data_IF_800385505185
#
_entry.id   IF_800385505185
#
_cell.length_a   1.000
_cell.length_b   1.000
_cell.length_c   1.000
_cell.angle_alpha   90.00
_cell.angle_beta   90.00
_cell.angle_gamma   90.00
#
_symmetry.space_group_name_H-M   'P 1'
#
loop_
_entity.id
_entity.type
_entity.pdbx_description
1 polymer ?
#
# COMPACT_ATOMS: atom_id res chain seq x y z
N UNK A 1 -6.16 -2.67 27.14
CA UNK A 1 -6.17 -0.94 27.07
C UNK A 1 -6.00 -0.81 25.31
N UNK A 2 -7.21 0.10 24.88
CA UNK A 2 -7.22 0.59 23.89
C UNK A 2 -5.67 1.16 23.34
N UNK A 3 -4.75 0.81 22.28
CA UNK A 3 -3.64 1.03 21.39
C UNK A 3 -4.26 2.56 20.67
N UNK A 4 -4.03 3.66 21.62
CA UNK A 4 -5.10 4.69 20.91
C UNK A 4 -3.88 5.22 19.87
N UNK A 5 -3.08 4.56 19.41
CA UNK A 5 -2.11 5.16 18.39
C UNK A 5 -2.10 4.05 16.91
N UNK A 6 -2.85 3.50 16.87
CA UNK A 6 -3.84 2.77 15.85
C UNK A 6 -4.41 3.26 14.32
N UNK A 7 -3.28 3.38 13.82
CA UNK A 7 -3.87 3.95 11.95
C UNK A 7 -5.78 3.04 11.72
N UNK A 8 -6.10 4.19 11.03
CA UNK A 8 -7.60 3.90 10.72
C UNK A 8 -7.38 3.07 9.17
N UNK A 9 -8.35 1.98 8.94
CA UNK A 9 -8.38 1.39 7.61
C UNK A 9 -7.72 2.29 6.11
N UNK A 10 -8.78 3.49 6.52
CA UNK A 10 -9.45 4.84 5.37
C UNK A 10 -7.96 5.11 5.67
N UNK A 11 -6.79 5.76 6.41
CA UNK A 11 -5.94 6.50 6.80
C UNK A 11 -4.16 5.86 6.39
N UNK A 12 -4.06 4.85 5.52
CA UNK A 12 -3.35 4.09 5.58
C UNK A 12 -2.93 3.63 3.58
N UNK A 13 -1.63 3.44 3.47
CA UNK A 13 -1.11 3.01 1.70
C UNK A 13 -0.91 1.73 2.14
N UNK A 14 -1.03 1.22 1.10
CA UNK A 14 -0.51 -0.46 1.13
C UNK A 14 -0.14 -0.96 -0.48
N UNK A 15 0.45 -2.21 -0.04
CA UNK A 15 1.01 -2.48 -1.40
C UNK A 15 -0.70 -3.53 -1.77
N UNK A 16 -0.51 -3.96 -3.19
CA UNK A 16 -1.66 -4.62 -4.00
C UNK A 16 -0.99 -5.32 -4.81
N UNK A 17 -1.70 -6.65 -4.90
CA UNK A 17 -1.50 -7.42 -6.50
C UNK A 17 -2.11 -6.86 -7.85
N UNK A 18 -1.68 -7.07 -8.41
CA UNK A 18 -2.34 -6.85 -10.11
C UNK A 18 -2.77 -8.20 -10.52
N UNK A 19 -4.47 -8.64 -11.33
CA UNK A 19 -4.78 -9.63 -11.41
C UNK A 19 -3.72 -10.95 -10.76
N UNK A 20 -4.27 -11.20 -9.75
CA UNK A 20 -3.17 -11.97 -8.71
C UNK A 20 -3.33 -13.49 -9.22
N UNK A 21 -4.25 -13.64 -10.13
CA UNK A 21 -4.21 -15.12 -10.67
C UNK A 21 -3.36 -15.41 -11.55
N UNK A 22 -2.77 -14.41 -12.72
CA UNK A 22 -1.91 -14.93 -13.41
C UNK A 22 -0.38 -14.43 -13.12
N UNK A 23 0.05 -14.52 -11.89
CA UNK A 23 1.25 -14.32 -11.10
C UNK A 23 2.09 -15.76 -10.76
N UNK A 24 3.33 -15.97 -10.65
CA UNK A 24 4.05 -17.11 -10.90
C UNK A 24 3.73 -17.09 -9.44
N UNK A 25 3.88 -16.36 -7.98
CA UNK A 25 3.70 -16.16 -6.83
C UNK A 25 2.39 -17.12 -6.43
N UNK A 26 2.27 -17.53 -5.61
CA UNK A 26 1.03 -18.26 -4.62
C UNK A 26 0.57 -17.49 -4.04
N UNK A 27 -0.88 -17.61 -3.45
CA UNK A 27 -1.68 -16.28 -3.08
C UNK A 27 -0.97 -16.54 -1.29
N UNK A 28 -0.80 -17.08 -0.64
CA UNK A 28 0.14 -17.09 0.12
C UNK A 28 1.55 -16.49 0.15
N UNK A 29 2.69 -16.36 -0.95
CA UNK A 29 3.00 -15.72 -1.20
C UNK A 29 3.16 -14.36 -1.72
N UNK A 30 2.17 -14.01 -2.27
CA UNK A 30 1.85 -12.71 -2.07
C UNK A 30 0.95 -11.92 -1.11
N UNK A 31 0.79 -12.66 -0.32
CA UNK A 31 0.12 -12.27 1.17
C UNK A 31 1.13 -12.09 2.58
N UNK A 32 1.76 -13.08 2.63
CA UNK A 32 3.04 -12.93 3.34
C UNK A 32 3.80 -11.89 4.07
N UNK A 33 4.19 -10.86 4.81
CA UNK A 33 4.66 -10.03 4.41
C UNK A 33 6.24 -10.75 5.47
N UNK A 34 7.48 -9.86 4.68
CA UNK A 34 8.74 -10.39 5.70
C UNK A 34 8.62 -8.75 6.01
N UNK A 35 9.18 -8.41 7.56
CA UNK A 35 9.65 -6.75 7.96
C UNK A 35 11.26 -6.37 7.60
N UNK A 36 12.07 -7.72 7.14
CA UNK A 36 13.46 -7.76 6.97
C UNK A 36 13.43 -7.36 5.17
N UNK A 37 12.16 -7.81 4.80
CA UNK A 37 12.79 -7.76 2.93
C UNK A 37 10.80 -7.31 2.68
N UNK A 38 10.50 -5.82 3.13
CA UNK A 38 9.71 -5.49 2.94
C UNK A 38 9.15 -5.10 1.74
N UNK A 39 10.15 -5.21 0.43
CA UNK A 39 9.55 -5.54 -1.17
C UNK A 39 9.13 -6.48 -1.43
N UNK A 40 9.66 -7.57 -1.19
CA UNK A 40 9.17 -9.03 -1.69
C UNK A 40 7.81 -9.69 -1.60
N UNK A 41 7.24 -8.97 -0.94
CA UNK A 41 5.45 -9.81 -0.59
C UNK A 41 4.94 -8.87 0.44
N UNK A 42 3.85 -8.86 1.20
CA UNK A 42 3.10 -8.57 2.15
C UNK A 42 1.94 -7.71 1.73
N UNK A 43 1.49 -7.98 0.15
CA UNK A 43 0.43 -7.12 -0.52
C UNK A 43 -1.25 -7.32 0.46
N UNK A 44 -1.24 -6.30 0.64
CA UNK A 44 -3.07 -6.35 1.54
C UNK A 44 -4.06 -6.46 0.98
N UNK A 45 -3.99 -6.67 -0.32
CA UNK A 45 -4.79 -6.97 -1.15
C UNK A 45 -4.48 -7.32 -2.56
N UNK A 46 -5.35 -8.35 -3.12
CA UNK A 46 -5.09 -9.10 -4.73
C UNK A 46 -6.36 -8.51 -5.22
N UNK A 47 -6.03 -9.40 -6.30
CA UNK A 47 -7.38 -9.11 -7.24
C UNK A 47 -7.67 -10.60 -7.98
N UNK A 48 -9.15 -10.96 -8.61
CA UNK A 48 -9.23 -12.15 -9.36
C UNK A 48 -10.47 -11.61 -10.51
N UNK A 49 -10.04 -11.70 -11.62
CA UNK A 49 -11.18 -11.53 -12.81
C UNK A 49 -12.03 -12.88 -12.96
N UNK A 50 -13.33 -12.44 -12.39
CA UNK A 50 -14.30 -13.32 -12.48
C UNK A 50 -15.02 -13.20 -14.24
N UNK A 51 -15.67 -14.49 -14.20
CA UNK A 51 -16.46 -14.50 -15.65
C UNK A 51 -18.09 -15.63 -14.97
N UNK A 52 -18.93 -15.08 -15.21
CA UNK A 52 -20.28 -15.85 -14.95
C UNK A 52 -20.48 -16.81 -15.98
N UNK A 53 -20.80 -18.12 -15.39
CA UNK A 53 -21.07 -18.61 -16.51
C UNK A 53 -22.95 -19.37 -16.28
N UNK A 54 -23.81 -18.46 -16.77
CA UNK A 54 -25.35 -18.91 -16.75
C UNK A 54 -25.96 -20.61 -16.52
N UNK A 55 -25.48 -21.36 -17.30
CA UNK A 55 -26.09 -22.76 -17.15
C UNK A 55 -25.67 -23.19 -15.56
N UNK A 56 -24.69 -22.44 -15.17
CA UNK A 56 -24.33 -23.52 -13.74
C UNK A 56 -25.46 -22.45 -12.56
N UNK A 57 -26.40 -22.29 -12.70
CA UNK A 57 -27.65 -21.58 -11.87
C UNK A 57 -28.29 -22.18 -12.18
N UNK A 58 -28.99 -22.93 -11.59
CA UNK A 58 -30.58 -23.76 -11.64
C UNK A 58 -31.23 -23.85 -10.45
N UNK A 59 -32.80 -24.03 -10.81
CA UNK A 59 -33.88 -24.21 -9.72
C UNK A 59 -33.20 -23.35 -8.12
N UNK A 60 -32.47 -22.45 -7.84
CA UNK A 60 -32.13 -21.44 -6.96
C UNK A 60 -30.91 -22.05 -6.60
N UNK A 61 -30.01 -22.67 -7.35
CA UNK A 61 -28.63 -23.58 -6.90
C UNK A 61 -27.76 -23.22 -7.49
N UNK A 62 -26.67 -22.68 -7.06
CA UNK A 62 -25.43 -22.15 -7.57
C UNK A 62 -24.43 -23.56 -7.51
N UNK A 63 -23.95 -23.29 -8.37
CA UNK A 63 -22.69 -24.80 -8.17
C UNK A 63 -21.61 -23.88 -8.37
N UNK A 64 -20.04 -24.70 -7.89
CA UNK A 64 -18.63 -24.25 -7.85
C UNK A 64 -18.51 -23.73 -9.38
N UNK A 65 -18.95 -24.07 -10.88
CA UNK A 65 -18.43 -23.36 -12.00
C UNK A 65 -19.33 -22.27 -12.61
N UNK A 66 -20.50 -22.14 -11.77
CA UNK A 66 -20.93 -20.75 -11.71
C UNK A 66 -20.41 -19.22 -12.17
N UNK A 67 -18.94 -19.04 -11.11
CA UNK A 67 -17.59 -18.15 -11.35
C UNK A 67 -16.72 -19.12 -12.11
N UNK A 68 -15.60 -18.30 -12.64
CA UNK A 68 -14.66 -18.83 -13.28
C UNK A 68 -13.65 -17.63 -13.21
N UNK A 69 -12.31 -17.83 -12.97
CA UNK A 69 -11.50 -16.91 -12.69
C UNK A 69 -10.57 -16.82 -13.84
N UNK A 70 -10.75 -15.79 -14.89
CA UNK A 70 -10.18 -15.40 -16.04
C UNK A 70 -9.89 -13.75 -16.63
N UNK A 71 -9.19 -13.28 -17.34
CA UNK A 71 -9.21 -12.35 -18.05
C UNK A 71 -10.47 -12.46 -19.23
N UNK A 72 -10.20 -13.30 -20.05
CA UNK A 72 -10.57 -13.77 -21.30
C UNK A 72 -11.96 -14.39 -21.11
N UNK A 73 -13.18 -13.98 -21.70
CA UNK A 73 -14.49 -14.61 -22.23
C UNK A 73 -14.49 -16.03 -22.95
N UNK A 74 -14.83 -16.96 -22.47
CA UNK A 74 -15.30 -18.28 -23.15
C UNK A 74 -14.14 -19.17 -22.59
N UNK A 75 -13.21 -18.81 -21.80
CA UNK A 75 -12.36 -19.90 -21.28
C UNK A 75 -12.46 -20.94 -20.22
N UNK A 76 -13.20 -21.63 -20.67
CA UNK A 76 -13.68 -22.58 -21.01
C UNK A 76 -12.76 -23.42 -19.42
N UNK A 77 -11.47 -23.68 -19.71
CA UNK A 77 -10.39 -24.14 -18.92
C UNK A 77 -10.09 -23.87 -17.82
N UNK A 78 -10.76 -22.18 -17.62
CA UNK A 78 -10.58 -21.38 -16.48
C UNK A 78 -10.69 -22.12 -14.91
N UNK A 79 -10.20 -22.46 -14.07
CA UNK A 79 -10.39 -22.35 -12.84
C UNK A 79 -11.93 -21.86 -12.10
N UNK A 80 -12.25 -22.20 -11.12
CA UNK A 80 -13.68 -21.71 -10.75
C UNK A 80 -13.39 -20.75 -9.64
N UNK A 81 -14.00 -19.96 -9.50
CA UNK A 81 -13.59 -18.77 -8.11
C UNK A 81 -13.63 -19.81 -6.92
N UNK A 82 -14.28 -20.69 -6.18
CA UNK A 82 -14.31 -21.56 -4.75
C UNK A 82 -13.09 -21.97 -4.83
N UNK A 83 -11.85 -22.54 -5.97
CA UNK A 83 -10.61 -22.64 -5.81
C UNK A 83 -9.74 -21.62 -5.21
N UNK A 84 -9.52 -20.16 -5.44
CA UNK A 84 -8.92 -19.34 -5.30
C UNK A 84 -9.52 -18.97 -3.99
N UNK A 85 -10.83 -18.80 -3.74
CA UNK A 85 -11.11 -18.32 -2.72
C UNK A 85 -10.92 -20.11 -1.44
N UNK A 86 -10.51 -20.96 -1.33
CA UNK A 86 -9.80 -22.18 -0.62
C UNK A 86 -8.55 -21.25 -0.15
N UNK A 87 -7.87 -21.41 -1.47
CA UNK A 87 -6.54 -20.53 -1.13
C UNK A 87 -6.26 -19.65 -0.42
N UNK A 88 -7.40 -18.49 -0.42
CA UNK A 88 -7.19 -17.44 0.41
C UNK A 88 -7.77 -17.90 1.73
N UNK A 89 -8.70 -18.96 2.19
CA UNK A 89 -9.46 -19.28 3.48
C UNK A 89 -8.15 -20.30 4.35
N UNK A 90 -7.41 -20.95 3.37
CA UNK A 90 -6.07 -21.82 3.51
C UNK A 90 -5.00 -20.97 4.25
N UNK A 91 -5.06 -19.70 3.58
CA UNK A 91 -4.00 -18.63 4.02
C UNK A 91 -4.33 -18.19 5.61
N UNK A 92 -5.68 -17.73 5.17
CA UNK A 92 -6.53 -17.00 6.76
C UNK A 92 -6.35 -17.98 8.09
N UNK A 93 -6.61 -19.42 7.26
CA UNK A 93 -6.32 -20.42 8.51
C UNK A 93 -4.65 -20.07 9.25
N UNK A 94 -4.14 -20.57 8.25
CA UNK A 94 -2.69 -20.10 8.48
C UNK A 94 -2.18 -19.01 9.16
N UNK A 95 -2.69 -18.36 9.56
CA UNK A 95 -2.49 -16.57 9.77
C UNK A 95 -3.63 -16.14 10.38
N UNK A 96 -4.66 -16.81 10.99
CA UNK A 96 -5.65 -16.22 11.79
C UNK A 96 -5.73 -14.67 12.04
N UNK A 97 -4.59 -13.98 12.82
CA UNK A 97 -4.89 -12.62 13.59
C UNK A 97 -4.28 -11.53 12.42
N UNK A 98 -4.23 -12.13 11.27
CA UNK A 98 -3.68 -11.27 9.96
C UNK A 98 -4.14 -9.77 9.83
N UNK A 99 -3.86 -8.86 9.56
CA UNK A 99 -4.40 -7.43 9.09
C UNK A 99 -5.56 -7.59 8.08
N UNK A 100 -6.36 -6.63 7.96
CA UNK A 100 -7.17 -6.83 7.20
C UNK A 100 -6.98 -7.25 5.73
N UNK A 101 -7.47 -8.00 4.57
CA UNK A 101 -7.06 -7.88 3.60
C UNK A 101 -8.54 -7.68 3.01
N UNK A 102 -8.19 -6.82 1.37
CA UNK A 102 -9.10 -6.74 0.01
C UNK A 102 -9.13 -8.20 -1.12
N UNK A 103 -10.15 -8.56 -1.28
CA UNK A 103 -9.93 -9.23 -2.08
C UNK A 103 -10.81 -8.05 -3.62
N UNK A 104 -10.25 -8.25 -4.23
CA UNK A 104 -10.58 -7.39 -6.01
C UNK A 104 -11.26 -8.28 -6.63
N UNK A 105 -12.47 -8.72 -6.84
CA UNK A 105 -13.55 -9.13 -7.93
C UNK A 105 -14.11 -8.34 -9.11
N UNK A 106 -12.99 -8.39 -9.96
CA UNK A 106 -13.35 -7.59 -10.98
C UNK A 106 -14.04 -8.54 -12.56
N UNK A 107 -15.45 -8.08 -12.42
CA UNK A 107 -16.14 -8.76 -13.23
C UNK A 107 -16.15 -8.72 -14.56
N UNK A 108 -15.54 -9.47 -15.48
CA UNK A 108 -15.42 -9.35 -16.72
C UNK A 108 -16.76 -9.87 -17.41
N UNK A 109 -17.46 -10.28 -16.76
CA UNK A 109 -18.82 -10.48 -17.64
C UNK A 109 -19.39 -9.30 -18.38
N UNK A 110 -19.45 -9.65 -19.39
CA UNK A 110 -20.33 -8.97 -20.22
C UNK A 110 -21.89 -8.66 -20.80
N UNK A 111 -22.59 -7.98 -21.10
CA UNK A 111 -23.83 -8.09 -21.56
C UNK A 111 -25.49 -9.24 -20.69
N UNK A 112 -25.62 -8.47 -20.40
CA UNK A 112 -26.90 -9.33 -19.98
C UNK A 112 -26.49 -9.81 -18.68
N UNK A 113 -27.90 -10.40 -17.88
CA UNK A 113 -27.53 -11.24 -16.29
C UNK A 113 -27.25 -10.48 -15.26
N UNK A 114 -26.56 -9.16 -15.42
CA UNK A 114 -26.46 -8.18 -14.06
C UNK A 114 -27.52 -8.17 -12.99
N UNK A 115 -29.02 -8.53 -13.76
CA UNK A 115 -30.17 -8.51 -12.50
C UNK A 115 -29.70 -9.44 -11.44
N UNK A 116 -30.34 -9.66 -10.47
CA UNK A 116 -29.71 -10.63 -9.32
C UNK A 116 -28.63 -10.73 -9.18
N UNK A 117 -27.51 -10.73 -9.85
CA UNK A 117 -26.37 -10.62 -9.41
C UNK A 117 -25.77 -10.60 -7.98
N UNK A 118 -26.10 -9.61 -7.48
CA UNK A 118 -26.10 -9.21 -5.71
C UNK A 118 -26.47 -10.83 -5.24
N UNK A 119 -27.60 -11.50 -5.52
CA UNK A 119 -28.08 -12.46 -4.57
C UNK A 119 -27.04 -13.92 -5.18
N UNK A 120 -26.52 -13.57 -6.07
CA UNK A 120 -25.76 -14.97 -7.01
C UNK A 120 -24.63 -14.75 -6.65
N UNK A 121 -24.14 -13.53 -6.21
CA UNK A 121 -22.46 -13.58 -6.04
C UNK A 121 -22.57 -13.71 -4.53
N UNK A 122 -23.16 -13.18 -3.79
CA UNK A 122 -23.85 -13.41 -2.14
C UNK A 122 -23.69 -14.80 -1.99
N UNK A 123 -24.81 -15.50 -1.94
CA UNK A 123 -24.86 -17.06 -2.00
C UNK A 123 -23.42 -17.88 -2.82
N UNK A 124 -22.99 -17.48 -3.53
CA UNK A 124 -21.73 -18.22 -3.68
C UNK A 124 -20.65 -18.45 -2.97
N UNK A 125 -20.44 -16.79 -2.16
CA UNK A 125 -19.33 -16.80 -1.13
C UNK A 125 -19.92 -17.25 0.22
N UNK A 126 -21.17 -17.12 0.17
CA UNK A 126 -21.82 -17.86 1.60
C UNK A 126 -22.01 -19.92 1.53
N UNK A 127 -21.75 -20.11 0.45
CA UNK A 127 -21.72 -21.21 0.18
C UNK A 127 -19.53 -21.86 0.21
N UNK A 128 -19.11 -21.19 -0.79
CA UNK A 128 -18.02 -21.33 -0.83
C UNK A 128 -16.86 -20.86 -0.04
N UNK A 129 -17.41 -19.77 1.10
CA UNK A 129 -16.33 -18.99 1.99
C UNK A 129 -17.09 -19.23 3.27
N UNK A 130 -16.00 -18.59 4.26
CA UNK A 130 -16.37 -18.49 5.58
C UNK A 130 -17.33 -17.10 5.67
N UNK A 131 -18.16 -16.72 5.90
CA UNK A 131 -18.89 -15.33 6.26
C UNK A 131 -18.62 -14.87 7.17
N UNK A 132 -18.17 -15.42 8.42
CA UNK A 132 -17.85 -15.08 9.79
C UNK A 132 -16.58 -14.06 9.64
N UNK A 133 -15.71 -14.64 8.52
CA UNK A 133 -14.30 -13.88 8.38
C UNK A 133 -14.64 -12.70 7.03
N UNK A 134 -15.52 -12.42 6.50
CA UNK A 134 -15.99 -11.30 5.49
C UNK A 134 -16.26 -10.18 6.74
N UNK A 135 -15.96 -9.03 6.17
CA UNK A 135 -15.70 -7.74 6.42
C UNK A 135 -16.59 -7.07 5.86
N UNK A 136 -18.17 -6.24 6.02
CA UNK A 136 -19.31 -6.49 4.79
C UNK A 136 -19.51 -4.69 5.01
N UNK A 137 -20.18 -4.05 4.23
CA UNK A 137 -20.44 -2.13 4.23
C UNK A 137 -21.36 -2.45 5.23
N UNK A 138 -22.57 -3.45 6.12
CA UNK A 138 -23.11 -3.34 7.03
C UNK A 138 -22.03 -3.36 8.40
N UNK A 139 -21.12 -4.44 8.35
CA UNK A 139 -20.42 -4.35 9.25
C UNK A 139 -19.33 -2.83 9.68
N UNK A 140 -19.19 -2.18 8.62
CA UNK A 140 -18.67 -0.90 8.53
C UNK A 140 -20.04 0.50 9.03
N UNK A 141 -20.98 0.55 8.41
CA UNK A 141 -21.82 1.19 8.75
C UNK A 141 -22.48 1.13 9.95
N UNK A 142 -22.34 0.02 11.03
CA UNK A 142 -22.42 -0.25 12.16
C UNK A 142 -21.35 0.02 12.92
N UNK A 143 -19.93 0.57 12.70
CA UNK A 143 -18.55 -0.03 13.58
C UNK A 143 -18.46 1.45 14.65
N UNK A 144 -19.54 2.15 14.40
CA UNK A 144 -19.51 3.39 15.30
C UNK A 144 -20.70 3.68 15.77
N UNK A 145 -20.49 4.05 17.29
CA UNK A 145 -21.98 4.65 17.98
C UNK A 145 -22.65 5.83 17.00
N UNK A 146 -23.43 5.55 16.67
CA UNK A 146 -24.90 6.59 16.08
C UNK A 146 -25.51 7.74 16.95
N UNK A 147 -25.17 9.09 16.62
CA UNK A 147 -26.24 10.11 17.87
C UNK A 147 -27.43 10.00 17.25
N UNK A 148 -28.09 10.75 18.06
CA UNK A 148 -29.59 11.05 17.34
C UNK A 148 -29.88 12.18 16.49
N UNK A 149 -28.49 12.86 16.62
CA UNK A 149 -28.43 14.05 15.21
C UNK A 149 -27.62 13.54 14.30
N UNK A 150 -27.36 12.05 14.32
CA UNK A 150 -26.53 11.43 12.73
C UNK A 150 -27.59 11.29 11.46
N UNK A 151 -27.21 12.10 10.30
CA UNK A 151 -27.86 12.08 9.15
C UNK A 151 -27.47 10.79 7.97
N UNK A 152 -26.89 10.36 8.61
CA UNK A 152 -26.46 9.28 7.55
C UNK A 152 -27.39 8.25 6.83
N UNK A 153 -27.53 8.21 5.55
CA UNK A 153 -28.31 6.88 5.36
C UNK A 153 -27.75 6.24 4.21
N UNK A 154 -26.78 6.02 3.96
CA UNK A 154 -25.61 5.57 2.92
C UNK A 154 -24.54 5.67 3.91
N UNK A 155 -23.57 4.31 2.65
CA UNK A 155 -22.30 4.39 3.41
C UNK A 155 -21.22 5.33 3.22
N UNK A 156 -21.20 6.06 1.85
CA UNK A 156 -20.27 7.29 1.61
C UNK A 156 -20.56 8.11 2.80
N UNK A 157 -22.16 9.21 2.61
CA UNK A 157 -22.27 9.78 4.01
C UNK A 157 -21.08 9.50 5.56
N UNK A 158 -21.85 8.41 5.96
CA UNK A 158 -20.86 7.56 6.86
C UNK A 158 -19.06 7.43 6.90
N UNK A 159 -18.84 7.21 5.94
CA UNK A 159 -17.60 7.00 5.81
C UNK A 159 -16.60 8.50 5.84
N UNK A 160 -17.23 9.29 4.95
CA UNK A 160 -16.71 10.64 4.72
C UNK A 160 -16.96 11.43 5.94
N UNK A 161 -17.79 11.01 6.73
CA UNK A 161 -17.70 11.76 8.56
C UNK A 161 -17.05 11.04 9.35
N UNK A 162 -17.26 9.60 9.45
CA UNK A 162 -16.87 8.62 11.02
C UNK A 162 -15.58 8.10 10.29
N UNK A 163 -15.24 8.05 9.23
CA UNK A 163 -13.95 6.93 8.71
C UNK A 163 -13.99 5.90 8.80
N UNK A 164 -12.91 4.92 9.09
CA UNK A 164 -13.15 3.63 9.22
C UNK A 164 -12.52 3.19 10.34
N UNK A 165 -12.85 1.82 10.73
CA UNK A 165 -12.08 1.66 11.90
C UNK A 165 -10.95 1.44 12.16
N UNK A 166 -9.94 1.32 13.40
CA UNK A 166 -8.33 1.15 13.31
C UNK A 166 -8.17 -0.33 12.85
N UNK A 167 -7.06 -0.34 12.00
CA UNK A 167 -6.32 -1.05 11.48
C UNK A 167 -6.72 -2.95 12.14
N UNK A 168 -5.88 -2.68 13.32
CA UNK A 168 -6.10 -3.61 14.21
C UNK A 168 -7.55 -4.18 15.00
N UNK A 169 -8.71 -3.59 14.70
CA UNK A 169 -10.25 -3.90 15.17
C UNK A 169 -10.63 -4.81 13.59
N UNK A 170 -9.75 -4.34 12.62
CA UNK A 170 -10.05 -5.65 11.49
C UNK A 170 -9.44 -6.58 11.49
N UNK A 171 -8.54 -7.03 12.64
CA UNK A 171 -7.60 -8.51 12.37
C UNK A 171 -8.60 -9.30 12.15
N UNK A 172 -7.88 -10.56 11.05
CA UNK A 172 -8.53 -12.00 10.57
C UNK A 172 -10.05 -11.70 9.46
N UNK A 173 -9.64 -10.23 9.44
CA UNK A 173 -11.02 -9.93 8.29
C UNK A 173 -10.34 -10.17 6.97
N UNK A 174 -11.65 -10.45 5.66
CA UNK A 174 -11.31 -10.22 4.00
C UNK A 174 -12.64 -9.55 4.08
N UNK A 175 -12.38 -8.09 3.25
CA UNK A 175 -12.78 -7.40 2.43
C UNK A 175 -13.38 -7.98 0.96
N UNK A 176 -14.57 -8.24 0.77
CA UNK A 176 -14.26 -8.62 -1.09
C UNK A 176 -15.18 -7.32 -1.43
N UNK A 177 -14.82 -6.71 -2.10
CA UNK A 177 -15.09 -5.53 -3.61
C UNK A 177 -15.06 -5.75 -4.79
N UNK A 178 -16.06 -5.53 -5.51
CA UNK A 178 -16.45 -5.65 -6.82
C UNK A 178 -15.86 -4.50 -7.60
N UNK A 179 -15.37 -5.27 -8.77
CA UNK A 179 -14.24 -4.06 -9.63
C UNK A 179 -15.00 -4.21 -10.96
N UNK A 180 -14.10 -3.74 -11.86
CA UNK A 180 -14.64 -4.05 -13.64
C UNK A 180 -16.46 -3.51 -14.31
N UNK A 181 -17.12 -4.75 -14.20
CA UNK A 181 -17.93 -4.23 -15.33
C UNK A 181 -19.35 -3.22 -14.18
N UNK A 182 -19.51 -1.65 -14.92
CA UNK A 182 -20.01 -1.32 -13.82
C UNK A 182 -21.68 -1.06 -13.79
N UNK A 183 -22.47 -1.63 -14.82
CA UNK A 183 -23.54 -2.07 -14.22
C UNK A 183 -23.68 -2.92 -13.70
N UNK A 184 -22.91 -4.04 -13.44
CA UNK A 184 -23.12 -4.96 -12.45
C UNK A 184 -22.87 -4.65 -10.89
N UNK A 185 -21.71 -3.65 -10.98
CA UNK A 185 -21.28 -3.13 -9.65
C UNK A 185 -22.59 -1.80 -9.68
N UNK A 186 -22.77 -1.28 -10.19
CA UNK A 186 -24.24 -0.64 -9.89
C UNK A 186 -25.59 -1.22 -9.24
N UNK A 187 -25.81 -2.46 -9.97
CA UNK A 187 -26.61 -3.57 -9.74
C UNK A 187 -26.56 -3.79 -8.06
N UNK A 188 -25.38 -4.14 -7.64
CA UNK A 188 -24.82 -4.32 -6.58
C UNK A 188 -24.79 -3.61 -5.45
N UNK A 189 -24.31 -2.19 -5.65
CA UNK A 189 -24.05 -0.90 -5.07
C UNK A 189 -25.85 -0.46 -4.59
N UNK A 190 -26.39 -0.37 -5.39
CA UNK A 190 -27.77 0.76 -5.65
C UNK A 190 -28.56 -0.47 -4.54
N UNK A 191 -28.26 -1.61 -4.09
CA UNK A 191 -29.42 -2.40 -3.40
C UNK A 191 -30.25 -2.31 -2.01
N UNK A 192 -30.96 -1.90 -2.31
CA UNK A 192 -31.57 -1.03 -1.18
C UNK A 192 -31.33 -1.84 0.42
N UNK A 193 -30.71 -3.22 0.68
CA UNK A 193 -30.26 -3.87 1.66
C UNK A 193 -28.91 -4.03 1.91
N UNK A 194 -28.18 -2.91 1.04
CA UNK A 194 -26.42 -3.32 0.96
C UNK A 194 -26.12 -3.24 2.49
N UNK A 195 -26.49 -1.75 3.43
CA UNK A 195 -26.14 -1.90 4.73
C UNK A 195 -26.89 -2.57 6.03
N UNK A 196 -27.64 -3.90 5.38
CA UNK A 196 -28.09 -5.21 6.29
C UNK A 196 -27.59 -6.39 5.65
N UNK A 197 -27.81 -6.69 4.51
CA UNK A 197 -27.14 -8.16 4.08
C UNK A 197 -26.11 -8.41 2.99
N UNK A 198 -25.87 -7.45 2.11
CA UNK A 198 -24.49 -7.62 1.05
C UNK A 198 -23.64 -7.62 1.79
N UNK A 199 -22.48 -8.52 1.04
CA UNK A 199 -21.34 -9.20 1.68
C UNK A 199 -20.11 -7.96 0.93
N UNK A 200 -20.34 -7.81 -0.10
CA UNK A 200 -19.18 -7.03 -0.54
C UNK A 200 -19.41 -5.68 -0.82
N UNK A 201 -18.22 -4.93 -0.66
CA UNK A 201 -17.84 -3.59 -1.27
C UNK A 201 -18.63 -3.31 -3.00
N UNK A 202 -18.36 -2.36 -3.31
CA UNK A 202 -18.24 -2.08 -4.69
C UNK A 202 -17.61 -0.82 -4.96
N UNK A 203 -16.57 -0.41 -6.04
CA UNK A 203 -15.97 0.34 -6.64
C UNK A 203 -16.73 1.58 -7.19
N UNK A 204 -16.73 2.87 -7.16
CA UNK A 204 -16.80 3.34 -8.34
C UNK A 204 -15.32 3.36 -9.52
N UNK A 205 -16.06 3.28 -10.63
CA UNK A 205 -14.92 3.23 -11.77
C UNK A 205 -14.50 4.57 -11.95
N UNK A 206 -15.73 5.50 -11.88
CA UNK A 206 -15.15 7.06 -12.45
C UNK A 206 -14.65 7.58 -11.29
N UNK A 207 -13.74 8.39 -12.00
CA UNK A 207 -12.71 9.32 -11.52
C UNK A 207 -13.16 10.32 -11.65
N UNK A 208 -13.84 10.83 -10.76
CA UNK A 208 -14.67 12.16 -10.71
C UNK A 208 -13.69 13.23 -9.84
N UNK A 209 -13.33 14.37 -10.45
CA UNK A 209 -12.86 15.81 -9.94
C UNK A 209 -12.78 15.62 -8.27
N UNK A 210 -14.27 15.89 -8.25
CA UNK A 210 -14.67 15.97 -6.70
C UNK A 210 -14.94 14.84 -6.67
N UNK A 211 -14.78 14.11 -5.05
CA UNK A 211 -15.19 12.57 -4.37
C UNK A 211 -16.66 12.94 -4.23
N UNK A 212 -17.25 11.92 -3.84
CA UNK A 212 -19.14 11.81 -3.90
C UNK A 212 -18.81 11.75 -2.25
N UNK A 213 -20.10 12.27 -2.08
CA UNK A 213 -20.12 12.59 -0.50
C UNK A 213 -21.44 11.77 0.44
N UNK A 214 -21.76 10.89 -0.72
CA UNK A 214 -23.16 10.11 -0.60
C UNK A 214 -23.56 9.33 -1.59
N UNK A 215 -23.75 8.00 -1.14
CA UNK A 215 -24.31 7.01 -2.01
C UNK A 215 -23.44 5.90 -1.29
N UNK A 216 -23.60 4.74 -2.04
CA UNK A 216 -23.35 3.39 -1.57
C UNK A 216 -21.71 2.71 -1.68
N UNK A 217 -21.22 3.61 -1.94
CA UNK A 217 -19.23 3.39 -2.50
C UNK A 217 -18.24 4.08 -2.08
N UNK A 218 -17.66 3.64 -1.77
CA UNK A 218 -16.49 4.01 -0.90
C UNK A 218 -15.23 3.76 -1.33
N UNK A 219 -14.70 2.36 -2.61
CA UNK A 219 -13.97 2.15 -2.94
C UNK A 219 -13.94 2.67 -4.21
N UNK A 220 -12.90 3.05 -5.01
CA UNK A 220 -12.68 3.74 -6.46
C UNK A 220 -11.24 3.37 -7.00
N UNK A 221 -11.37 3.08 -8.26
CA UNK A 221 -10.16 2.65 -9.14
C UNK A 221 -9.90 3.84 -10.10
N UNK A 222 -8.16 3.75 -10.03
CA UNK A 222 -8.02 4.71 -10.94
C UNK A 222 -6.63 3.76 -12.11
N UNK A 223 -7.11 4.51 -12.53
CA UNK A 223 -6.20 4.25 -14.27
C UNK A 223 -4.63 4.86 -14.27
N UNK A 224 -3.63 3.92 -14.40
CA UNK A 224 -2.54 4.48 -14.46
C UNK A 224 -2.14 5.64 -16.06
N UNK A 225 -3.43 5.98 -16.74
CA UNK A 225 -3.28 6.60 -17.88
C UNK A 225 -2.95 7.97 -17.62
N UNK A 226 -3.95 8.29 -16.18
CA UNK A 226 -4.56 9.70 -16.06
C UNK A 226 -3.25 10.17 -15.10
N UNK A 227 -2.14 9.55 -14.61
CA UNK A 227 -1.46 9.82 -13.82
C UNK A 227 -1.28 11.60 -13.45
N UNK A 228 -1.46 12.27 -14.83
CA UNK A 228 -1.36 13.47 -14.49
C UNK A 228 -1.97 14.45 -13.85
N UNK A 229 -3.44 13.57 -13.34
CA UNK A 229 -4.05 14.40 -12.24
C UNK A 229 -4.30 13.91 -11.44
N UNK A 230 -3.20 13.05 -10.57
CA UNK A 230 -3.73 12.39 -9.14
C UNK A 230 -3.73 13.29 -8.15
N UNK A 231 -2.36 14.21 -8.41
CA UNK A 231 -2.07 15.01 -7.28
C UNK A 231 -3.13 15.90 -6.92
N UNK A 232 -3.92 16.32 -7.65
CA UNK A 232 -5.43 17.18 -7.35
C UNK A 232 -6.02 16.28 -6.56
N UNK A 233 -6.55 15.08 -7.27
CA UNK A 233 -7.69 14.04 -7.53
C UNK A 233 -7.64 13.42 -5.67
N UNK A 234 -6.89 12.69 -5.97
CA UNK A 234 -6.85 11.72 -4.55
C UNK A 234 -6.35 12.29 -3.50
N UNK A 235 -5.85 13.26 -3.10
CA UNK A 235 -5.77 13.56 -2.22
C UNK A 235 -6.85 14.25 -1.40
N UNK A 236 -8.45 14.58 -2.20
CA UNK A 236 -9.22 15.05 -1.89
C UNK A 236 -10.18 13.54 -1.22
N UNK A 237 -10.64 12.60 -2.17
CA UNK A 237 -10.48 11.09 -1.79
C UNK A 237 -9.94 10.80 -0.07
N UNK A 238 -8.86 10.89 -0.18
CA UNK A 238 -7.54 10.43 1.01
C UNK A 238 -8.66 11.61 2.09
N UNK A 239 -9.09 12.40 1.99
CA UNK A 239 -9.24 13.57 3.31
C UNK A 239 -11.07 13.21 3.55
N UNK A 240 -11.59 12.46 2.68
CA UNK A 240 -12.86 11.95 3.12
C UNK A 240 -12.76 10.51 3.37
N UNK A 241 -11.74 10.16 3.49
CA UNK A 241 -11.46 8.46 4.39
C UNK A 241 -12.09 7.42 3.34
N UNK A 242 -11.96 7.63 1.83
CA UNK A 242 -11.79 7.42 0.75
C UNK A 242 -11.08 6.30 0.36
N UNK A 243 -11.38 4.56 -0.09
CA UNK A 243 -10.72 3.74 -0.47
C UNK A 243 -10.00 3.72 -2.08
N UNK A 244 -9.15 4.58 -2.46
CA UNK A 244 -9.02 4.43 -3.66
C UNK A 244 -7.74 3.48 -4.10
N UNK A 245 -8.04 2.73 -5.09
CA UNK A 245 -6.83 1.84 -5.77
C UNK A 245 -6.36 2.53 -7.29
N UNK A 246 -4.91 2.21 -7.23
CA UNK A 246 -4.71 2.41 -8.72
C UNK A 246 -3.72 1.07 -8.98
N UNK A 247 -3.82 0.26 -10.49
CA UNK A 247 -4.02 -0.09 -10.60
C UNK A 247 -2.37 -0.25 -12.12
N UNK A 248 -1.86 -1.48 -12.38
CA UNK A 248 -0.23 -1.45 -13.40
C UNK A 248 0.55 -0.56 -12.88
N UNK A 249 0.89 -0.38 -11.91
CA UNK A 249 2.10 0.24 -11.07
C UNK A 249 3.36 -0.41 -10.98
N UNK A 250 3.63 -0.36 -12.61
CA UNK A 250 5.00 -1.32 -12.47
C UNK A 250 6.01 -0.75 -12.21
N UNK A 251 6.74 0.40 -12.46
CA UNK A 251 7.81 1.08 -12.34
C UNK A 251 7.97 1.85 -10.57
N UNK A 252 9.29 2.08 -10.54
CA UNK A 252 9.34 3.25 -9.25
C UNK A 252 9.08 4.26 -9.32
N UNK A 253 9.43 4.78 -10.10
CA UNK A 253 8.34 6.43 -10.55
C UNK A 253 7.17 6.53 -10.26
N UNK A 254 6.08 5.80 -10.87
CA UNK A 254 5.35 5.69 -10.76
C UNK A 254 4.66 5.22 -9.38
N UNK A 255 5.17 3.91 -8.69
CA UNK A 255 5.05 3.43 -7.53
C UNK A 255 5.34 4.91 -6.52
N UNK A 256 6.42 5.46 -6.68
CA UNK A 256 6.61 6.73 -5.86
C UNK A 256 5.58 7.91 -5.98
N UNK A 257 4.85 8.17 -6.92
CA UNK A 257 4.19 9.04 -7.29
C UNK A 257 2.93 8.57 -6.73
N UNK A 258 2.69 7.40 -7.08
CA UNK A 258 1.43 6.53 -6.20
C UNK A 258 1.02 6.70 -4.68
N UNK A 259 2.25 6.80 -4.18
CA UNK A 259 2.43 6.51 -2.51
C UNK A 259 2.60 8.34 -2.15
N UNK A 260 3.16 9.56 -3.03
CA UNK A 260 3.13 11.04 -2.75
C UNK A 260 1.69 11.48 -2.80
N UNK A 261 1.01 10.80 -3.67
CA UNK A 261 -0.32 11.16 -4.44
C UNK A 261 -1.41 10.13 -2.99
N UNK A 262 -0.91 9.93 -1.77
CA UNK A 262 -2.03 9.34 -1.45
C UNK A 262 -2.68 7.70 -1.48
N UNK A 263 -2.98 7.53 -2.48
CA UNK A 263 -3.29 6.04 -3.02
C UNK A 263 -3.60 5.23 -2.05
N UNK A 264 -4.63 4.85 -1.80
CA UNK A 264 -4.43 3.44 -0.36
C UNK A 264 -3.84 1.99 -0.93
N UNK A 265 -4.45 1.53 -1.90
CA UNK A 265 -4.33 0.29 -2.58
C UNK A 265 -3.29 0.70 -3.96
N UNK A 266 -2.14 0.02 -4.43
CA UNK A 266 -0.97 0.38 -4.82
C UNK A 266 -1.02 -0.91 -5.57
N UNK A 267 -1.83 -1.13 -6.31
CA UNK A 267 -1.48 -2.63 -7.69
C UNK A 267 -0.58 -2.67 -8.34
N UNK A 268 0.53 -3.89 -8.34
CA UNK A 268 1.33 -3.89 -9.25
C UNK A 268 1.32 -5.17 -9.73
N UNK A 269 2.08 -5.51 -11.04
CA UNK A 269 2.68 -7.07 -11.18
C UNK A 269 3.95 -6.94 -10.72
N UNK A 270 4.30 -6.45 -9.96
CA UNK A 270 5.82 -6.57 -10.24
C UNK A 270 5.98 -7.33 -8.05
N UNK A 271 5.43 -8.21 -7.94
CA UNK A 271 5.32 -8.51 -6.33
C UNK A 271 6.80 -8.42 -5.91
N UNK A 272 7.57 -9.60 -5.92
CA UNK A 272 8.39 -9.95 -5.34
C UNK A 272 9.98 -8.97 -6.45
N UNK A 273 10.73 -8.99 -5.84
CA UNK A 273 12.18 -9.10 -6.65
C UNK A 273 12.37 -7.21 -7.15
N UNK A 274 11.37 -6.76 -6.40
CA UNK A 274 11.76 -5.22 -7.14
C UNK A 274 11.60 -4.54 -5.65
N UNK A 275 12.93 -4.02 -5.36
CA UNK A 275 13.26 -3.50 -4.13
C UNK A 275 13.10 -2.04 -4.17
N UNK A 276 12.17 -1.46 -4.85
CA UNK A 276 11.00 -0.04 -4.79
C UNK A 276 9.54 -0.09 -4.33
N UNK A 277 9.22 -1.74 -4.65
CA UNK A 277 7.82 -1.86 -4.64
C UNK A 277 7.58 -1.93 -3.47
N UNK A 278 7.97 -1.34 -2.15
CA UNK A 278 7.58 -1.34 -0.66
C UNK A 278 6.34 -0.12 -0.70
N UNK A 279 5.83 -0.36 1.04
CA UNK A 279 5.24 1.16 0.99
C UNK A 279 5.94 1.70 2.65
N UNK A 280 6.25 0.43 3.32
CA UNK A 280 7.42 1.23 4.74
C UNK A 280 8.43 0.07 4.56
N UNK A 281 9.55 0.68 5.71
CA UNK A 281 10.50 0.35 6.23
C UNK A 281 10.59 0.13 7.50
N UNK A 282 9.40 0.12 8.07
CA UNK A 282 9.11 0.10 9.76
C UNK A 282 8.61 -1.01 10.28
N UNK A 283 8.37 -1.84 9.68
CA UNK A 283 7.93 -3.20 10.12
C UNK A 283 6.61 -3.35 10.02
N UNK A 284 6.23 -3.04 9.13
CA UNK A 284 4.33 -2.61 8.41
C UNK A 284 4.13 -2.92 7.48
N UNK A 285 3.44 -4.05 6.50
CA UNK A 285 2.96 -3.92 5.59
C UNK A 285 2.40 -2.56 4.90
N UNK A 286 2.13 -1.96 5.92
CA UNK A 286 1.37 -0.53 5.13
C UNK A 286 2.12 0.87 5.99
N UNK A 287 1.94 1.94 5.12
CA UNK A 287 2.05 3.54 5.49
C UNK A 287 1.14 4.48 6.10
N UNK A 288 1.39 5.01 6.86
CA UNK A 288 0.56 6.33 7.12
C UNK A 288 0.13 7.02 5.84
N UNK A 289 -1.15 7.72 5.24
CA UNK A 289 -1.20 8.09 4.44
C UNK A 289 -0.74 9.83 4.48
N UNK A 290 -0.19 9.98 3.63
CA UNK A 290 0.65 11.79 3.43
C UNK A 290 -0.34 12.84 3.17
N UNK A 291 -1.58 12.37 4.30
CA UNK A 291 -2.37 14.03 3.84
C UNK A 291 -2.37 14.90 5.04
N UNK A 292 -1.99 16.36 4.87
CA UNK A 292 -2.15 17.36 5.70
C UNK A 292 -1.11 17.02 6.63
N UNK A 293 0.06 16.94 5.90
CA UNK A 293 1.11 16.68 6.52
C UNK A 293 1.59 18.00 7.50
N UNK A 294 2.03 17.47 9.08
CA UNK A 294 2.31 18.57 9.63
C UNK A 294 3.76 19.04 9.18
N UNK A 295 4.40 19.89 9.47
CA UNK A 295 5.92 20.35 9.12
C UNK A 295 6.83 19.66 9.63
N UNK A 296 7.72 19.34 8.85
CA UNK A 296 9.24 17.81 9.01
C UNK A 296 9.85 18.59 9.89
N UNK A 297 10.34 18.02 11.03
CA UNK A 297 11.22 18.12 12.12
C UNK A 297 12.39 19.19 11.23
N UNK A 298 12.57 20.21 12.19
CA UNK A 298 13.97 21.13 11.59
C UNK A 298 14.97 20.29 11.38
N UNK A 299 15.29 20.66 9.49
CA UNK A 299 16.74 19.86 9.43
C UNK A 299 17.84 20.02 10.86
N UNK A 300 19.05 18.84 10.88
CA UNK A 300 19.50 18.54 11.39
C UNK A 300 20.68 18.89 10.81
N UNK A 301 22.09 19.76 11.45
CA UNK A 301 23.39 19.75 10.87
C UNK A 301 24.18 18.70 11.41
N UNK A 302 25.01 18.24 10.54
CA UNK A 302 25.80 16.79 11.05
C UNK A 302 27.11 16.76 10.15
N UNK A 303 27.87 16.26 10.86
CA UNK A 303 29.43 15.74 10.51
C UNK A 303 29.28 14.26 10.50
N UNK A 304 29.59 13.74 9.38
CA UNK A 304 29.63 11.97 9.07
C UNK A 304 30.88 11.41 9.10
N UNK A 305 31.53 11.44 10.06
CA UNK A 305 32.79 10.33 10.25
C UNK A 305 32.85 8.91 10.12
N UNK A 306 33.84 8.09 9.01
CA UNK A 306 33.46 6.55 9.27
C UNK A 306 34.56 6.12 10.66
N UNK A 307 34.19 5.74 10.98
CA UNK A 307 35.03 5.19 12.13
C UNK A 307 36.57 4.53 11.96
N UNK A 308 36.20 3.50 10.92
CA UNK A 308 37.46 2.58 10.51
C UNK A 308 38.36 3.22 9.99
N UNK A 309 38.39 4.47 8.87
CA UNK A 309 39.87 5.14 8.38
C UNK A 309 39.44 6.60 8.96
N UNK A 310 38.75 6.77 9.84
CA UNK A 310 38.46 8.18 10.54
C UNK A 310 38.72 9.35 9.68
N UNK A 311 37.81 9.33 8.55
CA UNK A 311 37.86 10.24 8.28
C UNK A 311 36.41 10.57 7.67
N UNK A 312 35.92 11.78 7.32
CA UNK A 312 34.82 12.78 6.99
C UNK A 312 34.53 12.46 5.19
N UNK A 313 33.21 11.99 5.53
CA UNK A 313 32.21 12.90 3.84
C UNK A 313 32.80 14.24 3.78
N UNK A 314 32.59 14.50 2.41
CA UNK A 314 32.82 15.56 1.61
C UNK A 314 31.46 16.04 0.76
N UNK A 315 31.75 17.69 0.34
CA UNK A 315 30.89 18.08 -0.77
C UNK A 315 31.39 17.63 -1.87
N UNK A 316 31.81 16.15 -2.11
CA UNK A 316 32.11 15.28 -3.37
C UNK A 316 32.15 13.70 -2.66
N UNK A 317 31.27 13.02 -3.78
CA UNK A 317 30.72 11.91 -3.55
C UNK A 317 31.43 10.48 -3.12
N UNK A 318 32.77 10.97 -4.12
CA UNK A 318 33.96 10.20 -4.02
C UNK A 318 35.20 10.25 -2.91
N UNK A 319 35.22 11.37 -2.72
CA UNK A 319 36.12 12.15 -1.69
C UNK A 319 35.54 11.81 0.08
N UNK A 320 36.73 11.49 0.56
CA UNK A 320 36.84 11.56 2.10
C UNK A 320 38.16 12.08 2.33
N UNK A 321 37.94 13.20 3.97
CA UNK A 321 39.09 13.65 4.37
C UNK A 321 39.41 13.36 5.91
N UNK A 322 40.38 13.50 6.29
CA UNK A 322 41.10 13.23 7.73
C UNK A 322 40.59 14.42 8.73
N UNK A 323 40.98 14.96 7.74
CA UNK A 323 40.34 16.75 8.92
C UNK A 323 39.14 17.48 8.27
N UNK A 324 38.35 17.50 9.57
CA UNK A 324 37.32 18.19 8.96
C UNK A 324 37.51 20.06 9.08
N UNK A 325 36.09 20.20 7.70
CA UNK A 325 36.50 21.61 7.59
C UNK A 325 34.97 21.69 7.21
N UNK A 326 34.64 22.33 8.09
CA UNK A 326 33.20 23.24 7.96
C UNK A 326 32.31 23.39 7.06
N UNK A 327 33.48 24.13 5.67
CA UNK A 327 32.62 24.17 4.83
C UNK A 327 32.28 23.22 3.30
N UNK A 328 32.84 21.78 3.74
CA UNK A 328 32.91 20.64 2.93
C UNK A 328 32.79 19.53 3.92
N UNK A 329 32.49 19.35 4.70
CA UNK A 329 32.09 18.32 5.33
C UNK A 329 30.90 18.39 6.71
N UNK A 330 30.59 19.41 6.60
CA UNK A 330 29.15 20.00 6.91
C UNK A 330 27.48 19.39 6.14
N UNK A 331 26.99 18.63 6.71
CA UNK A 331 25.67 18.21 6.26
C UNK A 331 24.39 18.36 7.15
N UNK A 332 23.44 19.05 6.22
CA UNK A 332 22.10 18.92 6.43
C UNK A 332 20.97 17.77 6.22
N UNK A 333 20.60 17.12 7.35
CA UNK A 333 20.01 15.98 7.51
C UNK A 333 18.34 16.27 7.42
N UNK A 334 17.84 16.22 6.16
CA UNK A 334 16.09 17.05 5.71
C UNK A 334 15.82 15.76 6.04
N UNK A 335 15.16 15.49 7.27
CA UNK A 335 13.20 14.80 7.81
C UNK A 335 12.82 14.29 6.82
N UNK A 336 12.73 13.01 6.30
CA UNK A 336 11.81 12.68 5.67
C UNK A 336 10.32 12.07 6.16
N UNK A 337 9.40 12.23 4.92
CA UNK A 337 8.33 11.43 6.15
C UNK A 337 7.69 9.88 5.67
N UNK A 338 9.07 9.56 5.11
CA UNK A 338 8.93 7.82 5.06
C UNK A 338 9.65 7.42 6.69
N UNK A 339 9.60 8.03 7.91
CA UNK A 339 9.85 7.69 8.56
C UNK A 339 11.03 8.43 9.68
N UNK A 340 10.67 8.58 10.98
CA UNK A 340 11.90 9.27 11.87
C UNK A 340 13.36 9.05 11.63
N UNK A 341 13.27 8.38 11.17
CA UNK A 341 14.86 7.51 11.22
C UNK A 341 15.17 8.06 9.33
N UNK A 342 14.34 8.75 8.44
CA UNK A 342 14.92 8.52 7.06
C UNK A 342 15.27 10.10 6.78
N UNK A 343 15.73 10.15 6.25
CA UNK A 343 16.88 11.62 5.80
C UNK A 343 16.74 11.54 4.03
N UNK A 344 16.88 12.79 3.44
CA UNK A 344 17.42 13.10 2.58
C UNK A 344 18.55 14.10 3.04
N UNK A 345 19.84 13.83 2.79
CA UNK A 345 21.42 13.65 3.26
C UNK A 345 22.17 15.01 2.09
N UNK A 346 22.08 16.28 2.48
CA UNK A 346 22.35 17.24 1.65
C UNK A 346 23.71 17.90 1.88
N UNK A 347 24.85 18.14 1.05
CA UNK A 347 26.26 18.99 1.54
C UNK A 347 25.83 20.48 1.65
N UNK A 348 26.28 21.01 2.37
CA UNK A 348 25.91 22.57 2.90
C UNK A 348 26.40 23.71 1.65
N UNK A 349 27.39 22.75 0.92
CA UNK A 349 28.56 24.11 0.17
C UNK A 349 27.83 23.74 -0.97
N UNK A 350 27.95 22.51 -1.68
CA UNK A 350 27.39 22.20 -2.93
C UNK A 350 26.00 22.45 -3.21
N UNK A 351 24.88 22.03 -2.19
CA UNK A 351 23.79 22.12 -2.17
C UNK A 351 23.24 20.51 -2.75
N UNK A 352 23.93 19.65 -2.64
CA UNK A 352 23.55 18.08 -3.22
C UNK A 352 22.80 17.42 -2.33
N UNK A 353 22.74 16.19 -3.05
CA UNK A 353 22.06 15.08 -2.26
C UNK A 353 22.88 13.67 -2.39
N UNK A 354 22.88 13.08 -1.39
CA UNK A 354 24.00 11.74 -1.75
C UNK A 354 22.90 11.07 -2.30
N UNK A 355 23.47 9.68 -3.24
CA UNK A 355 22.19 8.64 -3.89
C UNK A 355 22.94 7.28 -3.80
N UNK A 356 21.78 6.63 -3.92
CA UNK A 356 22.18 5.10 -4.39
C UNK A 356 23.41 4.79 -5.07
N UNK A 357 23.99 5.37 -5.93
CA UNK A 357 25.32 5.21 -6.73
C UNK A 357 26.59 5.38 -5.68
N UNK A 358 25.91 6.52 -4.80
CA UNK A 358 27.36 6.89 -3.72
C UNK A 358 28.59 7.89 -4.67
N UNK A 359 28.59 7.76 -5.77
CA UNK A 359 29.29 8.41 -6.83
C UNK A 359 29.23 9.46 -7.95
N UNK A 360 28.14 9.78 -7.10
CA UNK A 360 27.52 11.05 -7.51
C UNK A 360 26.88 11.96 -6.17
N UNK A 361 26.01 12.99 -6.76
CA UNK A 361 25.56 14.10 -5.89
C UNK A 361 24.12 14.49 -6.91
N UNK A 362 23.00 14.70 -6.42
CA UNK A 362 22.24 15.12 -7.01
C UNK A 362 21.20 16.65 -6.50
N UNK A 363 21.10 17.29 -7.66
CA UNK A 363 20.23 18.52 -7.17
C UNK A 363 18.80 18.62 -6.34
N UNK A 364 18.81 17.54 -6.39
CA UNK A 364 17.04 17.58 -6.01
C UNK A 364 17.07 15.89 -4.99
N UNK A 365 16.28 15.62 -4.08
CA UNK A 365 15.47 14.52 -3.94
C UNK A 365 14.19 13.82 -5.28
N UNK A 366 14.73 13.39 -6.13
CA UNK A 366 13.54 12.42 -7.29
C UNK A 366 12.88 11.79 -6.68
N UNK A 367 13.66 10.75 -6.01
CA UNK A 367 12.79 9.74 -5.79
C UNK A 367 13.86 9.24 -4.46
N UNK A 368 13.13 8.17 -3.68
CA UNK A 368 13.87 6.89 -2.88
C UNK A 368 15.71 7.21 -3.10
N UNK A 369 15.61 6.78 -4.31
CA UNK A 369 17.55 6.47 -4.32
C UNK A 369 17.91 7.76 -3.73
N UNK A 370 17.32 8.92 -3.56
CA UNK A 370 18.18 10.14 -2.40
C UNK A 370 17.72 9.85 -1.45
N UNK A 371 17.30 8.86 -0.49
CA UNK A 371 17.13 8.56 0.84
C UNK A 371 17.52 7.47 1.54
N UNK A 372 18.21 8.11 3.03
CA UNK A 372 19.00 7.12 3.84
C UNK A 372 17.80 6.84 5.38
N UNK A 373 18.01 5.79 6.02
CA UNK A 373 18.23 4.87 6.31
C UNK A 373 18.99 5.21 7.67
N UNK A 374 19.00 5.81 8.84
CA UNK A 374 19.68 5.74 10.02
C UNK A 374 19.41 4.56 11.25
N UNK A 375 20.12 3.65 10.86
CA UNK A 375 20.30 2.57 11.77
C UNK A 375 20.95 2.83 13.22
N UNK A 376 20.38 2.75 14.09
CA UNK A 376 21.47 3.22 15.44
C UNK A 376 21.93 1.72 15.62
N UNK A 377 23.67 2.05 16.27
CA UNK A 377 24.11 0.92 17.05
C UNK A 377 23.46 0.40 18.42
N UNK A 378 23.41 -0.67 18.92
CA UNK A 378 23.24 -0.88 19.92
C UNK A 378 23.99 -0.49 21.24
N UNK A 379 24.13 0.05 22.28
CA UNK A 379 24.87 0.64 23.56
C UNK A 379 26.34 1.87 22.99
N UNK A 380 25.70 1.99 21.59
CA UNK A 380 27.10 3.14 21.16
C UNK A 380 26.03 4.28 20.74
N UNK A 381 26.72 5.90 21.68
CA UNK A 381 26.22 7.06 21.15
C UNK A 381 26.88 7.76 19.88
N UNK A 382 26.07 8.16 19.14
CA UNK A 382 26.13 8.83 18.08
C UNK A 382 26.47 8.29 16.68
N UNK A 383 26.07 6.46 16.96
CA UNK A 383 26.69 5.61 15.91
C UNK A 383 25.92 4.77 15.27
N UNK A 384 26.27 5.02 13.55
CA UNK A 384 25.01 4.73 13.15
C UNK A 384 25.53 3.81 11.90
N UNK A 385 24.43 2.93 11.60
CA UNK A 385 24.61 2.63 9.69
C UNK A 385 23.59 3.54 9.43
N UNK A 386 24.14 3.79 7.57
CA UNK A 386 23.74 4.70 6.84
C UNK A 386 23.47 3.90 5.62
N UNK A 387 22.07 3.62 5.60
CA UNK A 387 21.42 2.55 4.28
C UNK A 387 20.46 3.31 3.52
N UNK A 388 20.56 3.18 2.23
CA UNK A 388 20.24 3.67 1.11
C UNK A 388 18.73 3.05 1.09
N UNK A 389 17.29 3.54 0.65
CA UNK A 389 16.26 2.82 0.73
C UNK A 389 16.36 2.52 -0.79
N UNK A 390 16.95 3.28 -1.87
CA UNK A 390 16.75 2.66 -3.16
C UNK A 390 17.31 1.06 -3.39
N UNK A 391 18.41 0.88 -2.74
CA UNK A 391 19.50 -0.20 -3.26
C UNK A 391 19.60 -1.27 -1.82
N UNK A 392 19.38 -0.65 -0.36
CA UNK A 392 19.16 -1.21 0.70
C UNK A 392 20.45 -1.45 0.91
N UNK A 393 21.78 -0.76 0.17
CA UNK A 393 23.19 -1.13 0.81
C UNK A 393 23.81 0.23 1.91
N UNK A 394 24.73 0.08 2.36
CA UNK A 394 25.59 0.63 3.33
C UNK A 394 26.43 1.80 3.17
N UNK A 395 26.70 2.70 3.74
CA UNK A 395 27.63 3.78 3.15
C UNK A 395 29.00 2.85 4.08
N UNK A 396 30.22 3.21 2.83
CA UNK A 396 31.23 2.48 3.81
C UNK A 396 32.74 3.37 3.89
N UNK A 397 33.35 2.66 4.88
CA UNK A 397 34.72 3.60 4.92
C UNK A 397 35.17 3.87 3.36
N UNK A 398 35.27 3.69 2.26
CA UNK A 398 35.00 3.82 1.15
C UNK A 398 34.28 4.88 0.18
N UNK A 399 34.52 5.91 0.01
CA UNK A 399 33.15 6.96 -0.73
C UNK A 399 32.93 6.81 -2.15
N UNK A 400 33.27 6.11 -2.53
CA UNK A 400 33.00 5.45 -4.09
C UNK A 400 32.12 4.17 -3.81
N UNK A 401 31.42 3.41 -2.52
CA UNK A 401 31.63 2.46 -2.50
C UNK A 401 30.44 2.07 -1.68
N UNK A 402 29.13 1.26 -1.64
CA UNK A 402 28.87 0.80 -0.70
C UNK A 402 28.34 -0.70 -0.51
N UNK A 403 28.07 -1.34 0.32
CA UNK A 403 27.86 -2.50 0.82
C UNK A 403 26.51 -3.18 0.87
N UNK A 404 26.28 -4.18 0.44
CA UNK A 404 25.46 -5.08 0.93
C UNK A 404 24.98 -5.99 2.38
N UNK A 405 26.26 -5.23 3.26
CA UNK A 405 26.18 -5.75 4.70
C UNK A 405 27.09 -4.60 5.76
N UNK A 406 25.82 -4.56 6.59
CA UNK A 406 26.97 -3.91 7.69
C UNK A 406 27.92 -4.99 8.13
N UNK A 407 28.99 -3.79 8.77
CA UNK A 407 30.16 -4.18 9.56
C UNK A 407 31.18 -3.36 9.91
N UNK A 408 31.96 -3.39 10.47
CA UNK A 408 32.51 -2.46 10.82
C UNK A 408 33.42 -1.49 10.42
N UNK A 409 33.46 -1.80 8.72
CA UNK A 409 33.52 -0.72 7.77
C UNK A 409 32.56 0.52 7.56
N UNK A 410 31.30 0.11 7.87
CA UNK A 410 30.15 0.85 7.51
C UNK A 410 29.76 1.56 8.61
N UNK A 411 30.35 2.19 9.87
CA UNK A 411 30.12 2.35 10.91
C UNK A 411 30.94 3.83 10.68
N UNK A 412 29.41 5.02 10.53
CA UNK A 412 29.93 6.29 10.98
C UNK A 412 29.32 6.94 12.02
N UNK A 413 29.91 7.74 12.61
CA UNK A 413 30.39 9.01 14.01
C UNK A 413 29.13 9.99 13.26
N UNK A 414 28.44 10.37 13.77
CA UNK A 414 27.32 11.55 13.47
C UNK A 414 27.24 12.40 14.38
N UNK A 415 27.83 13.31 14.04
CA UNK A 415 28.35 15.09 15.05
C UNK A 415 27.24 15.74 15.12
N UNK A 416 26.63 16.73 15.82
CA UNK A 416 25.54 17.53 15.61
C UNK A 416 27.01 19.15 14.90
N UNK A 417 26.58 20.10 14.65
CA UNK A 417 27.61 21.31 13.91
C UNK A 417 26.71 22.29 13.43
#
# INVERSE_FOLDING_TARGET
MKNTDSLTFGAISFKASHNSYQRNETISEQLDFDPTAPYQSGCMAIELDIIRQSKDYKDGEITSGYFKVSHTLGASAASHLDEWLGYIFGWHNSNPNHLPIVVYIDIKSEKDGYLHFGDRIDQYLTKYFDKSIIYTPGMLYASQPKTESDTYNDLCSFVVEKGWPQIDQMRGKVIFCLTGNPDWKREYADAADLLTKRLCFSDNGSEEENPPEKGNRVFFNFDTKKKDKWQDIVKKYSKKNLITRVYEVNDADLWEKALNCTFSAIATNKIRNNKWAYVSNEGQPYVKKMIDLPPLPPSEFKSMKNIANNEYRTDHATKMTKNYDSSTCKFEFESQYDGPTIFAIKNTKNKKYFSDHITTMQSEVKSINQKWKLIKIEGKENQYYIQNLGNLKYMTKRASQLSENNGSNEIYELVPR
#
